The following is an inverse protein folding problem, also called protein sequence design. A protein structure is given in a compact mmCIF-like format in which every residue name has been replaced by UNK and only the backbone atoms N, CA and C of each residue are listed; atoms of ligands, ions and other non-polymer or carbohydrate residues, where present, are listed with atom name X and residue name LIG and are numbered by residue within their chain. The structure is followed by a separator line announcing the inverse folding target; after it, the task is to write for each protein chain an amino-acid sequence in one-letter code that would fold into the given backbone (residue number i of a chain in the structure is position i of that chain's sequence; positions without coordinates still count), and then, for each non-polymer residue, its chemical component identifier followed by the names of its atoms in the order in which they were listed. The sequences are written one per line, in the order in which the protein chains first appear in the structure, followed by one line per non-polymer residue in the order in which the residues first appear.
data_IF_344696176999
#
_entry.id   IF_344696176999
#
_cell.length_a   1.000
_cell.length_b   1.000
_cell.length_c   1.000
_cell.angle_alpha   90.00
_cell.angle_beta   90.00
_cell.angle_gamma   90.00
#
_symmetry.space_group_name_H-M   'P 1'
#
loop_
_entity.id
_entity.type
_entity.pdbx_description
1 polymer ?
#
# COMPACT_ATOMS: atom_id res chain seq x y z
N UNK A 1 -13.93 16.07 2.15
CA UNK A 1 -12.75 16.56 2.64
C UNK A 1 -12.61 16.57 3.76
N UNK A 2 -12.16 14.73 4.20
CA UNK A 2 -11.84 14.05 4.98
C UNK A 2 -11.17 14.54 5.98
N UNK A 3 -9.28 15.55 5.26
CA UNK A 3 -8.35 15.57 6.03
C UNK A 3 -8.59 16.98 7.12
N UNK A 4 -9.51 18.02 6.22
CA UNK A 4 -9.82 19.11 7.54
C UNK A 4 -11.22 18.74 8.47
N UNK A 5 -11.73 17.55 8.03
CA UNK A 5 -12.68 17.01 9.24
C UNK A 5 -11.84 16.53 10.63
N UNK A 6 -10.65 15.78 10.19
CA UNK A 6 -9.76 15.25 10.89
C UNK A 6 -8.60 16.48 11.31
N UNK A 7 -8.20 17.42 11.48
CA UNK A 7 -7.70 18.93 12.01
C UNK A 7 -9.07 18.93 12.90
N UNK A 8 -10.26 19.35 12.67
CA UNK A 8 -11.10 20.25 13.36
C UNK A 8 -11.96 18.71 14.55
N UNK A 9 -11.44 17.55 14.56
CA UNK A 9 -11.46 16.70 15.84
C UNK A 9 -10.34 16.76 16.44
N UNK A 10 -9.30 17.60 16.39
CA UNK A 10 -8.24 18.12 16.92
C UNK A 10 -6.75 16.31 17.31
N UNK A 11 -6.78 15.63 16.04
CA UNK A 11 -6.04 14.82 16.10
C UNK A 11 -4.62 15.66 15.76
N UNK A 12 -3.20 14.66 16.00
CA UNK A 12 -2.06 15.31 16.50
C UNK A 12 -0.78 15.18 14.82
N UNK A 13 -1.50 14.00 14.32
CA UNK A 13 -0.85 14.20 12.84
C UNK A 13 -1.85 12.73 11.84
N UNK A 14 -1.91 13.46 10.57
CA UNK A 14 -2.49 12.77 9.51
C UNK A 14 -1.95 11.74 8.71
N UNK A 15 -2.25 10.85 8.56
CA UNK A 15 -1.63 9.83 7.51
C UNK A 15 -2.51 9.99 6.18
N UNK A 16 -1.97 9.89 5.54
CA UNK A 16 -2.48 9.88 4.12
C UNK A 16 -2.26 8.70 3.39
N UNK A 17 -3.01 8.18 3.16
CA UNK A 17 -2.80 6.90 2.38
C UNK A 17 -3.58 6.94 0.41
N UNK A 18 -2.42 6.59 -0.23
CA UNK A 18 -2.63 6.35 -1.52
C UNK A 18 -3.29 5.48 -1.86
N UNK A 19 -3.80 4.74 -3.16
CA UNK A 19 -5.36 4.01 -3.45
C UNK A 19 -4.06 2.38 -3.88
N UNK A 20 -2.45 2.89 -3.73
CA UNK A 20 -1.75 1.92 -4.01
C UNK A 20 -1.55 0.69 -3.00
N UNK A 21 -1.68 1.45 -1.64
CA UNK A 21 -1.86 0.84 -0.28
C UNK A 21 -2.92 -0.84 -0.58
N UNK A 22 -2.49 -2.22 -0.10
CA UNK A 22 -3.10 -3.08 0.21
C UNK A 22 -4.54 -3.26 1.12
N UNK A 23 -5.40 -3.82 0.83
CA UNK A 23 -6.49 -3.50 1.71
C UNK A 23 -7.83 -2.76 1.22
N UNK A 24 -8.43 -2.28 2.62
CA UNK A 24 -9.22 -0.83 2.19
C UNK A 24 -8.87 0.09 1.69
N UNK A 25 -9.40 0.69 0.85
CA UNK A 25 -8.91 1.59 0.23
C UNK A 25 -9.88 3.24 0.14
N UNK A 26 -9.24 4.38 -0.04
CA UNK A 26 -10.31 5.31 -0.52
C UNK A 26 -11.06 4.95 -2.12
N UNK A 27 -12.41 5.45 -1.80
CA UNK A 27 -12.97 5.76 -2.99
C UNK A 27 -12.82 6.66 -4.65
N UNK A 28 -11.83 7.01 -4.60
CA UNK A 28 -10.99 8.46 -4.98
C UNK A 28 -10.22 8.00 -6.11
N UNK A 29 -9.44 7.00 -5.69
CA UNK A 29 -8.19 6.24 -6.38
C UNK A 29 -7.17 7.37 -6.45
N UNK A 30 -6.76 8.08 -5.95
CA UNK A 30 -6.24 9.56 -5.78
C UNK A 30 -4.57 8.27 -5.88
N UNK A 31 -3.47 8.52 -6.01
CA UNK A 31 -2.32 8.38 -6.04
C UNK A 31 -1.73 8.67 -4.81
N UNK A 32 -0.53 8.09 -3.72
CA UNK A 32 -0.18 8.79 -3.25
C UNK A 32 0.65 9.58 -3.24
N UNK A 33 1.45 9.60 -5.35
CA UNK A 33 2.11 11.05 -5.79
C UNK A 33 1.22 11.81 -5.52
N UNK A 34 -0.23 11.98 -6.13
CA UNK A 34 -0.93 13.23 -5.99
C UNK A 34 -1.22 13.58 -4.50
N UNK A 35 -1.97 12.64 -4.12
CA UNK A 35 -2.72 12.67 -1.96
C UNK A 35 -1.35 13.50 -1.73
N UNK A 36 -0.26 13.52 -1.33
CA UNK A 36 0.32 13.70 -0.43
C UNK A 36 0.42 15.89 -0.57
N UNK A 37 0.70 16.70 -1.66
CA UNK A 37 1.00 17.26 -2.06
C UNK A 37 -0.11 17.76 -1.56
N UNK A 38 -1.35 17.48 -2.71
CA UNK A 38 -2.87 18.11 -2.01
C UNK A 38 -3.25 17.93 -0.72
N UNK A 39 -3.25 17.03 0.62
CA UNK A 39 -3.33 17.42 1.80
C UNK A 39 -2.33 17.94 2.20
N UNK A 40 -0.94 18.59 1.86
CA UNK A 40 -0.17 19.12 2.50
C UNK A 40 -0.35 20.44 2.60
N UNK A 41 -1.07 20.61 0.94
CA UNK A 41 -1.88 22.34 0.45
C UNK A 41 -2.63 22.62 1.51
N UNK A 42 -3.56 21.76 2.79
CA UNK A 42 -4.31 22.45 3.00
C UNK A 42 -4.14 21.81 4.68
N UNK A 43 -3.17 21.29 5.46
CA UNK A 43 -3.25 21.21 6.87
C UNK A 43 -1.68 21.80 6.78
N UNK A 44 -1.66 21.98 8.51
CA UNK A 44 -0.07 22.32 8.77
C UNK A 44 0.66 20.92 10.25
N UNK A 45 -0.76 20.27 10.06
CA UNK A 45 0.06 19.10 11.06
C UNK A 45 0.96 18.15 10.26
N UNK A 46 1.94 17.44 11.26
CA UNK A 46 2.26 16.07 10.94
C UNK A 46 1.61 15.27 9.60
N UNK A 47 2.15 15.12 8.52
CA UNK A 47 1.90 14.56 7.72
C UNK A 47 2.75 13.37 7.75
N UNK A 48 2.17 11.97 7.67
CA UNK A 48 2.70 10.89 7.01
C UNK A 48 1.75 10.33 6.06
N UNK A 49 3.05 9.87 5.13
CA UNK A 49 2.89 9.28 3.68
C UNK A 49 2.24 8.05 3.73
N UNK A 50 1.38 7.24 3.02
CA UNK A 50 1.47 5.69 3.30
C UNK A 50 0.70 5.07 1.70
N UNK A 51 0.70 3.92 1.54
CA UNK A 51 0.27 3.74 0.38
C UNK A 51 2.00 3.39 -0.95
N UNK A 52 2.06 2.68 -1.42
CA UNK A 52 3.24 2.37 -2.78
C UNK A 52 4.76 2.58 -2.28
N UNK A 53 4.96 2.52 -0.61
CA UNK A 53 6.10 2.90 -0.44
C UNK A 53 6.71 2.07 0.16
N UNK A 54 7.79 1.15 -0.43
CA UNK A 54 8.65 0.18 -0.23
C UNK A 54 9.95 0.03 -0.26
N UNK A 55 10.95 1.56 -0.21
CA UNK A 55 12.22 1.80 -0.88
C UNK A 55 12.40 2.92 -0.14
N UNK A 56 14.14 3.06 0.38
CA UNK A 56 14.65 4.51 0.73
C UNK A 56 14.19 5.72 -0.53
N UNK A 57 14.32 5.37 -1.68
CA UNK A 57 13.90 6.46 -2.98
C UNK A 57 12.36 6.99 -2.74
N UNK A 58 11.53 6.10 -2.39
CA UNK A 58 9.96 6.32 -2.37
C UNK A 58 10.61 7.07 -0.92
N UNK A 59 10.52 6.80 0.01
CA UNK A 59 10.88 7.53 1.70
C UNK A 59 10.76 9.30 0.79
N UNK A 60 12.49 9.36 0.06
CA UNK A 60 12.71 10.76 -0.13
C UNK A 60 11.57 11.32 -0.97
N UNK A 61 10.69 10.71 -2.23
CA UNK A 61 10.28 11.25 -2.93
C UNK A 61 8.66 12.03 -1.66
N UNK A 62 8.36 11.01 -1.20
CA UNK A 62 7.39 11.77 0.23
C UNK A 62 8.06 12.54 1.11
N UNK A 63 8.60 12.98 1.48
CA UNK A 63 9.69 14.07 2.20
C UNK A 63 9.88 15.40 0.89
N UNK A 64 9.66 14.94 -0.36
CA UNK A 64 9.70 15.80 -1.38
C UNK A 64 8.24 16.69 -1.33
N UNK A 65 7.57 15.60 -1.45
CA UNK A 65 6.26 16.27 -1.75
C UNK A 65 5.67 17.26 -0.52
N UNK A 66 6.43 16.63 0.82
CA UNK A 66 5.62 17.45 1.98
C UNK A 66 5.64 16.53 3.31
N UNK A 67 5.64 15.29 3.21
CA UNK A 67 5.25 14.50 3.85
C UNK A 67 6.56 14.53 4.91
N UNK A 68 6.29 14.16 6.26
CA UNK A 68 7.60 14.20 7.40
C UNK A 68 7.52 13.41 7.72
N UNK A 69 7.14 11.75 7.48
CA UNK A 69 7.25 10.74 7.68
C UNK A 69 6.11 9.81 7.03
N UNK A 70 6.64 8.32 7.42
CA UNK A 70 5.90 7.40 6.35
C UNK A 70 5.46 6.18 7.20
N UNK A 71 4.36 5.70 6.73
CA UNK A 71 3.76 4.50 7.01
C UNK A 71 3.79 3.25 6.13
N UNK A 72 4.70 2.10 6.51
CA UNK A 72 4.99 1.38 5.21
C UNK A 72 4.00 0.35 5.93
N UNK A 73 3.24 -0.50 4.88
CA UNK A 73 2.18 -2.16 5.38
C UNK A 73 3.25 -2.77 4.73
N UNK A 74 3.06 -3.21 2.97
CA UNK A 74 3.64 -4.44 2.33
C UNK A 74 4.36 -4.86 3.01
N UNK A 75 5.94 -4.18 3.54
CA UNK A 75 7.21 -5.04 3.18
C UNK A 75 6.95 -5.66 4.60
N UNK A 76 6.67 -4.99 5.74
CA UNK A 76 5.97 -5.32 7.49
C UNK A 76 5.45 -6.57 6.97
N UNK A 77 4.27 -6.28 6.29
CA UNK A 77 3.38 -7.54 6.18
C UNK A 77 3.81 -8.99 5.66
N UNK A 78 5.34 -8.61 5.26
CA UNK A 78 5.77 -9.95 4.34
C UNK A 78 7.72 -9.99 5.13
N UNK A 79 7.49 -9.94 6.55
CA UNK A 79 8.60 -9.57 7.41
C UNK A 79 8.64 -11.42 7.97
N UNK A 80 9.46 -11.77 8.76
CA UNK A 80 9.80 -13.09 9.53
C UNK A 80 8.53 -13.14 10.77
N UNK A 81 8.50 -11.57 11.79
CA UNK A 81 8.01 -11.61 12.39
C UNK A 81 6.34 -11.18 12.48
N UNK A 82 5.89 -11.02 11.00
CA UNK A 82 4.47 -10.37 10.84
C UNK A 82 4.13 -12.05 10.95
N UNK A 83 3.10 -11.77 11.79
CA UNK A 83 1.91 -13.11 11.90
C UNK A 83 1.25 -13.85 10.62
N UNK A 84 1.20 -13.19 9.35
CA UNK A 84 0.91 -13.33 8.47
C UNK A 84 1.66 -14.71 8.32
N UNK A 85 0.49 -15.74 7.53
CA UNK A 85 0.87 -17.08 7.21
C UNK A 85 1.95 -17.19 6.32
N UNK A 86 3.56 -17.79 6.09
CA UNK A 86 4.38 -18.29 5.10
C UNK A 86 3.96 -18.27 4.17
N UNK A 87 3.14 -18.99 3.93
CA UNK A 87 2.06 -19.31 2.33
C UNK A 87 1.79 -18.09 1.60
N UNK A 88 1.11 -17.49 2.62
CA UNK A 88 0.76 -15.86 1.95
C UNK A 88 2.15 -14.98 1.41
N UNK A 89 3.10 -15.20 2.46
CA UNK A 89 3.98 -13.99 2.41
C UNK A 89 4.90 -14.79 1.24
N UNK A 90 5.10 -16.06 0.90
CA UNK A 90 5.79 -16.39 0.06
C UNK A 90 4.80 -16.27 -1.65
N UNK A 91 3.78 -16.23 -1.42
CA UNK A 91 2.98 -15.76 -2.73
C UNK A 91 3.29 -14.26 -2.97
N UNK A 92 2.81 -13.61 -2.27
CA UNK A 92 3.29 -12.23 -2.50
C UNK A 92 4.20 -11.98 -2.65
N UNK A 93 5.40 -12.80 -2.46
CA UNK A 93 6.95 -12.31 -3.03
C UNK A 93 6.96 -12.25 -4.27
N UNK A 94 5.90 -13.53 -4.94
CA UNK A 94 5.86 -13.99 -6.32
C UNK A 94 5.25 -12.62 -7.11
N UNK A 95 4.36 -11.87 -6.91
CA UNK A 95 3.61 -11.25 -7.32
C UNK A 95 4.12 -10.16 -8.39
N UNK A 96 3.92 -9.99 -9.83
CA UNK A 96 4.39 -8.69 -10.69
C UNK A 96 3.91 -7.31 -10.40
N UNK A 97 4.35 -6.40 -11.54
CA UNK A 97 3.22 -5.15 -12.08
C UNK A 97 1.75 -6.10 -12.38
N UNK A 98 0.62 -5.39 -12.27
CA UNK A 98 -0.63 -5.48 -12.46
C UNK A 98 -1.39 -7.00 -11.68
N UNK A 99 -0.28 -7.92 -11.05
CA UNK A 99 -0.97 -8.49 -10.01
C UNK A 99 -2.17 -8.15 -9.07
N UNK A 100 -2.16 -7.05 -8.37
CA UNK A 100 -3.28 -6.44 -7.67
C UNK A 100 -4.32 -5.55 -8.29
N UNK A 101 -5.31 -5.94 -7.54
CA UNK A 101 -6.58 -4.82 -8.53
C UNK A 101 -7.56 -4.36 -7.12
N UNK A 102 -7.85 -3.21 -7.28
CA UNK A 102 -8.90 -2.79 -6.47
C UNK A 102 -9.91 -2.94 -7.00
N UNK A 103 -10.88 -3.36 -6.31
CA UNK A 103 -12.46 -4.38 -6.08
C UNK A 103 -13.13 -3.95 -5.07
N UNK A 104 -14.16 -4.72 -4.68
CA UNK A 104 -15.83 -4.31 -4.34
C UNK A 104 -15.64 -2.63 -4.14
N UNK A 105 -15.53 -1.92 -5.62
CA UNK A 105 -15.93 -0.50 -4.82
C UNK A 105 -17.65 -0.03 -5.08
N UNK A 106 -18.31 -1.05 -4.66
CA UNK A 106 -19.90 -0.95 -4.75
C UNK A 106 -19.81 -0.73 -3.12
N UNK A 107 -19.26 -1.73 -2.41
CA UNK A 107 -19.15 -2.10 -0.61
C UNK A 107 -17.85 -0.47 -0.06
N UNK A 108 -16.99 -1.25 -0.13
CA UNK A 108 -15.66 -0.36 0.30
C UNK A 108 -14.32 -0.96 -0.55
N UNK A 109 -13.96 -0.20 -1.60
CA UNK A 109 -12.94 -0.58 -2.28
C UNK A 109 -11.79 -1.28 -1.32
N UNK A 110 -11.43 -2.36 -1.38
CA UNK A 110 -10.21 -3.33 -1.25
C UNK A 110 -8.87 -3.37 -2.45
N UNK A 111 -8.06 -3.75 -2.36
CA UNK A 111 -7.17 -4.21 -3.57
C UNK A 111 -6.65 -5.61 -2.64
N UNK A 112 -6.39 -6.14 -3.70
CA UNK A 112 -6.16 -7.39 -3.70
C UNK A 112 -5.25 -7.99 -4.59
N UNK A 113 -4.31 -9.30 -4.20
CA UNK A 113 -3.81 -9.57 -4.46
C UNK A 113 -4.49 -11.02 -5.81
N UNK A 114 -3.74 -11.12 -6.49
CA UNK A 114 -4.68 -12.03 -7.84
C UNK A 114 -4.78 -13.85 -7.19
N UNK A 115 -5.90 -14.05 -7.60
CA UNK A 115 -6.30 -15.21 -6.36
C UNK A 115 -7.82 -15.54 -6.97
N UNK A 116 -8.56 -16.85 -6.92
CA UNK A 116 -9.67 -17.46 -7.43
C UNK A 116 -10.78 -16.37 -6.37
N UNK A 117 -10.48 -15.81 -5.78
CA UNK A 117 -11.84 -14.71 -4.68
C UNK A 117 -11.52 -13.42 -5.43
N UNK A 118 -10.57 -12.89 -6.17
CA UNK A 118 -10.39 -11.86 -6.58
C UNK A 118 -11.02 -11.89 -7.89
N UNK A 119 -10.32 -12.87 -8.74
CA UNK A 119 -11.06 -13.36 -9.94
C UNK A 119 -12.66 -13.14 -10.23
N UNK A 120 -13.32 -13.94 -9.00
CA UNK A 120 -14.30 -14.40 -8.89
C UNK A 120 -15.18 -13.24 -8.22
N UNK A 121 -14.80 -11.99 -8.24
CA UNK A 121 -15.26 -10.24 -7.16
C UNK A 121 -15.23 -9.74 -9.16
N UNK A 122 -14.33 -9.55 -9.50
CA UNK A 122 -13.92 -9.33 -10.75
C UNK A 122 -14.77 -9.44 -12.15
N UNK A 123 -14.95 -10.90 -11.72
CA UNK A 123 -16.45 -11.49 -12.71
C UNK A 123 -18.00 -10.89 -12.41
N UNK A 124 -17.95 -11.01 -11.19
CA UNK A 124 -19.21 -10.83 -10.73
C UNK A 124 -19.67 -8.93 -10.94
N UNK A 125 -18.68 -8.37 -10.62
CA UNK A 125 -18.64 -6.76 -11.24
C UNK A 125 -18.62 -6.54 -12.40
N UNK A 126 -18.40 -7.03 -13.25
CA UNK A 126 -18.28 -7.05 -14.65
C UNK A 126 -19.37 -7.39 -15.25
N UNK A 127 -20.09 -7.98 -14.67
CA UNK A 127 -21.52 -8.47 -14.80
C UNK A 127 -23.08 -7.80 -14.14
N UNK A 128 -22.25 -6.53 -13.53
CA UNK A 128 -23.06 -5.80 -12.97
C UNK A 128 -23.80 -6.36 -11.26
N UNK A 129 -23.12 -6.93 -10.95
CA UNK A 129 -23.25 -7.36 -9.46
C UNK A 129 -23.81 -6.09 -8.25
N UNK A 130 -24.57 -6.75 -7.62
CA UNK A 130 -25.35 -5.72 -6.79
C UNK A 130 -24.48 -5.74 -5.53
N UNK A 131 -24.78 -4.63 -4.66
CA UNK A 131 -24.38 -4.45 -3.27
C UNK A 131 -24.47 -5.84 -2.56
N UNK A 132 -25.77 -6.42 -2.77
CA UNK A 132 -25.58 -7.71 -1.86
C UNK A 132 -25.15 -8.97 -2.55
N UNK A 133 -25.34 -8.97 -3.41
CA UNK A 133 -24.45 -10.36 -4.41
C UNK A 133 -22.69 -10.43 -3.77
N UNK A 134 -22.25 -8.74 -3.68
CA UNK A 134 -21.00 -8.95 -2.95
C UNK A 134 -20.36 -9.50 -1.68
N UNK A 135 -21.38 -8.84 -1.15
CA UNK A 135 -21.53 -8.85 0.00
C UNK A 135 -21.83 -10.54 0.49
N UNK A 136 -22.88 -11.41 0.01
CA UNK A 136 -22.61 -12.87 -0.21
C UNK A 136 -21.81 -13.10 -0.50
N UNK A 137 -20.68 -12.90 -1.40
CA UNK A 137 -19.45 -13.24 -2.05
C UNK A 137 -18.06 -13.10 -1.37
N UNK A 138 -18.36 -11.95 -0.65
CA UNK A 138 -17.13 -11.61 0.42
C UNK A 138 -17.46 -12.71 1.77
N UNK A 139 -18.16 -12.22 2.07
CA UNK A 139 -18.75 -13.30 3.34
C UNK A 139 -17.91 -12.59 4.05
N UNK A 140 -17.72 -13.76 5.37
CA UNK A 140 -17.11 -13.43 6.87
C UNK A 140 -15.83 -14.40 6.55
N UNK A 141 -14.31 -13.55 7.09
CA UNK A 141 -13.38 -14.24 7.80
C UNK A 141 -12.42 -14.86 6.38
N UNK A 142 -13.08 -13.89 5.58
CA UNK A 142 -11.89 -14.74 4.08
C UNK A 142 -10.74 -13.97 3.93
N UNK A 143 -10.54 -12.58 4.68
CA UNK A 143 -8.71 -12.06 4.86
C UNK A 143 -8.36 -13.13 6.01
N UNK A 144 -8.86 -13.61 6.80
CA UNK A 144 -8.12 -14.49 7.99
C UNK A 144 -7.82 -15.33 7.42
N UNK A 145 -9.07 -16.30 6.85
CA UNK A 145 -8.07 -17.69 6.22
C UNK A 145 -6.98 -17.32 4.96
N UNK A 146 -6.96 -16.07 4.21
CA UNK A 146 -5.88 -15.86 2.94
C UNK A 146 -5.00 -15.41 4.17
N UNK A 147 -4.64 -14.08 4.37
CA UNK A 147 -3.53 -14.11 5.11
C UNK A 147 -2.66 -14.70 6.10
N UNK A 148 -3.48 -15.37 7.63
CA UNK A 148 -2.93 -15.90 8.66
C UNK A 148 -3.72 -17.45 8.13
N UNK A 149 -3.97 -18.26 8.03
CA UNK A 149 -4.32 -19.11 7.69
C UNK A 149 -3.89 -20.17 6.41
N UNK A 150 -3.38 -19.00 5.28
CA UNK A 150 -2.56 -19.69 4.55
C UNK A 150 -3.61 -20.35 3.35
N UNK A 151 -5.14 -19.84 2.77
CA UNK A 151 -5.46 -19.97 2.61
C UNK A 151 -5.66 -19.68 1.25
N UNK A 152 -4.89 -19.41 -0.11
CA UNK A 152 -5.23 -19.05 -1.40
C UNK A 152 -5.92 -19.40 -2.36
N UNK A 153 -6.51 -20.07 -2.04
CA UNK A 153 -7.84 -20.81 -2.97
C UNK A 153 -9.66 -19.62 -2.22
N UNK A 154 -9.26 -19.78 -1.43
CA UNK A 154 -11.17 -19.16 -0.90
C UNK A 154 -10.41 -17.98 -0.16
N UNK A 155 -9.27 -17.93 0.23
CA UNK A 155 -9.22 -16.28 0.75
C UNK A 155 -9.03 -15.58 0.71
N UNK A 156 -9.17 -14.60 1.44
CA UNK A 156 -9.02 -12.57 0.90
C UNK A 156 -7.60 -12.17 0.83
N UNK A 157 -7.00 -12.20 -0.10
CA UNK A 157 -5.15 -11.59 -0.04
C UNK A 157 -4.98 -10.35 -0.26
N UNK A 158 -5.37 -9.66 0.93
CA UNK A 158 -5.13 -8.12 0.93
C UNK A 158 -3.74 -7.84 1.20
N UNK A 159 -2.83 -7.25 -0.13
CA UNK A 159 -1.60 -6.77 -0.32
C UNK A 159 -1.82 -5.55 -1.11
N UNK A 160 -0.60 -4.69 -1.09
CA UNK A 160 -0.32 -3.31 -2.12
C UNK A 160 0.48 -3.58 -3.29
N UNK A 161 0.40 -2.41 -4.17
CA UNK A 161 0.85 -2.96 -5.24
C UNK A 161 2.63 -2.90 -4.94
N UNK A 162 3.17 -2.36 -4.03
CA UNK A 162 4.49 -2.34 -3.73
C UNK A 162 4.95 -3.68 -3.24
N UNK A 163 4.11 -5.04 -3.39
CA UNK A 163 4.76 -6.29 -3.47
C UNK A 163 5.71 -6.63 -4.69
N UNK A 164 4.97 -6.01 -6.13
CA UNK A 164 5.93 -6.66 -7.10
C UNK A 164 7.10 -5.80 -7.45
N UNK A 165 7.56 -4.85 -6.12
CA UNK A 165 9.35 -4.76 -5.93
C UNK A 165 10.14 -5.26 -5.09
N UNK A 166 9.38 -6.56 -4.41
CA UNK A 166 10.20 -7.44 -4.02
C UNK A 166 10.23 -8.59 -3.99
N UNK A 167 9.84 -9.22 -5.67
CA UNK A 167 10.49 -10.09 -6.01
C UNK A 167 11.49 -11.04 -5.64
N UNK A 168 12.38 -10.52 -5.71
CA UNK A 168 14.07 -10.85 -6.04
C UNK A 168 14.52 -11.00 -3.53
N UNK A 169 13.35 -10.77 -2.95
CA UNK A 169 14.42 -10.38 -1.00
C UNK A 169 13.93 -11.58 -0.54
N UNK A 170 13.12 -12.07 -1.16
CA UNK A 170 12.73 -13.10 -0.20
C UNK A 170 12.30 -12.91 1.50
N UNK A 171 11.44 -13.50 1.93
CA UNK A 171 11.56 -13.44 3.65
C UNK A 171 12.39 -12.48 4.14
N UNK A 172 12.37 -11.43 4.98
CA UNK A 172 13.46 -10.75 5.73
C UNK A 172 12.88 -10.37 7.37
N UNK A 173 14.01 -9.96 8.20
CA UNK A 173 13.65 -9.22 9.38
C UNK A 173 13.12 -8.47 9.32
N UNK A 174 12.34 -8.21 10.45
CA UNK A 174 12.26 -6.36 10.59
C UNK A 174 13.27 -5.50 10.36
N UNK A 175 14.67 -6.43 11.26
CA UNK A 175 15.92 -5.46 11.28
C UNK A 175 16.59 -5.19 9.74
N UNK A 176 16.65 -5.87 9.35
CA UNK A 176 16.86 -6.12 7.85
C UNK A 176 16.26 -5.10 6.60
N UNK A 177 14.90 -5.06 7.00
CA UNK A 177 13.85 -4.12 6.19
C UNK A 177 14.25 -2.93 6.50
N UNK A 178 14.19 -2.43 8.13
CA UNK A 178 14.28 -0.71 8.42
C UNK A 178 15.77 -0.91 8.04
N UNK A 179 17.09 -1.48 7.76
CA UNK A 179 18.16 -1.07 7.43
C UNK A 179 18.47 -0.97 6.22
N UNK A 180 17.49 -1.64 5.16
CA UNK A 180 17.53 -0.92 3.60
C UNK A 180 16.83 -0.27 3.19
N UNK A 181 15.54 0.28 3.83
CA UNK A 181 14.93 1.32 4.31
C UNK A 181 15.56 2.96 4.09
N UNK A 182 16.20 2.95 5.52
CA UNK A 182 17.23 3.85 6.08
C UNK A 182 18.57 3.92 5.09
N UNK A 183 19.19 2.90 4.74
CA UNK A 183 20.47 3.12 3.91
C UNK A 183 19.73 3.49 2.65
N UNK A 184 18.97 2.87 2.13
CA UNK A 184 18.35 3.35 0.65
C UNK A 184 18.36 4.60 0.53
N UNK A 185 17.36 5.30 1.72
CA UNK A 185 17.03 6.08 1.82
C UNK A 185 18.31 7.71 2.08
N UNK A 186 18.98 7.52 2.75
CA UNK A 186 20.66 8.08 2.90
C UNK A 186 21.33 8.17 1.41
N UNK A 187 21.08 7.19 0.65
CA UNK A 187 21.58 6.82 -0.68
C UNK A 187 21.01 7.37 -1.42
N UNK A 188 20.09 7.81 -1.57
CA UNK A 188 19.20 8.34 -2.69
C UNK A 188 19.27 10.13 -2.72
N UNK A 189 19.38 10.36 -1.36
CA UNK A 189 19.77 12.13 -0.27
C UNK A 189 21.16 12.11 -1.22
N UNK A 190 21.97 11.11 -1.29
CA UNK A 190 23.75 11.31 -1.70
C UNK A 190 23.49 11.57 -3.36
N UNK A 191 22.49 10.70 -4.07
CA UNK A 191 22.53 10.64 -5.43
C UNK A 191 21.94 12.20 -6.01
N UNK A 192 21.18 12.31 -5.25
CA UNK A 192 20.20 13.48 -6.04
C UNK A 192 21.05 14.87 -5.87
N UNK A 193 21.85 15.10 -4.16
CA UNK A 193 22.57 16.38 -4.44
C UNK A 193 23.63 16.03 -5.57
N UNK A 194 24.58 15.20 -5.44
CA UNK A 194 25.28 14.74 -6.97
C UNK A 194 24.86 15.25 -8.12
N UNK A 195 23.50 14.97 -8.54
CA UNK A 195 23.04 15.01 -9.56
C UNK A 195 22.53 16.31 -10.09
N UNK A 196 22.13 17.01 -9.34
CA UNK A 196 21.39 18.11 -9.03
C UNK A 196 22.56 19.24 -9.49
N UNK A 197 23.58 19.23 -8.75
CA UNK A 197 24.53 20.02 -9.42
C UNK A 197 25.30 20.22 -10.99
N UNK A 198 24.91 19.27 -11.72
CA UNK A 198 25.65 19.06 -13.16
C UNK A 198 24.44 18.69 -14.42
N UNK A 199 23.30 18.71 -13.87
CA UNK A 199 22.12 18.73 -15.52
C UNK A 199 20.99 20.16 -15.70
N UNK A 200 21.03 20.90 -14.28
CA UNK A 200 20.19 21.71 -15.07
C UNK A 200 21.09 23.17 -15.11
N UNK A 201 22.06 23.44 -15.66
CA UNK A 201 22.28 24.73 -15.82
C UNK A 201 21.78 25.03 -17.42
N UNK A 202 20.23 25.91 -16.84
CA UNK A 202 19.66 26.21 -18.02
C UNK A 202 19.86 28.06 -17.93
#
# INVERSE_FOLDING_TARGET
MLFRSAEAAGVDAIVAEGFEAGGHNGREETTTLCLIPAVRAVTSLPLIAAGGIATGEAILAMRALGAEGVQVGTRFALTEESSASEVFKEYCLHLKEGDTRLLLKKLSPVRLARGNFQQAVAAAEAVGATEEDLRILLSKGRAKRGIFEGDLEEGELEIGQASALLNEKGIQTVAEVMDELVTGYHRACETLAANVCERWDV
#
